data_IF_594555325156
#
_entry.id   IF_594555325156
#
_cell.length_a   1.000
_cell.length_b   1.000
_cell.length_c   1.000
_cell.angle_alpha   90.00
_cell.angle_beta   90.00
_cell.angle_gamma   90.00
#
_symmetry.space_group_name_H-M   'P 1'
#
loop_
_entity.id
_entity.type
_entity.pdbx_description
1 polymer ?
#
# COMPACT_ATOMS: atom_id res chain seq x y z
N UNK A 1 -30.75 -8.21 -45.57
CA UNK A 1 -29.19 -8.56 -45.49
C UNK A 1 -28.67 -8.40 -44.23
N UNK A 2 -28.03 -9.55 -42.96
CA UNK A 2 -27.29 -10.45 -42.74
C UNK A 2 -26.07 -10.10 -42.76
N UNK A 3 -25.71 -10.06 -41.54
CA UNK A 3 -23.94 -10.76 -41.04
C UNK A 3 -24.29 -10.02 -40.25
N UNK A 4 -23.71 -10.63 -38.95
CA UNK A 4 -23.17 -12.04 -38.55
C UNK A 4 -21.86 -11.91 -38.15
N UNK A 5 -21.19 -11.44 -37.11
CA UNK A 5 -19.74 -10.94 -36.37
C UNK A 5 -19.61 -11.47 -35.13
N UNK A 6 -19.70 -12.64 -34.97
CA UNK A 6 -18.78 -13.57 -34.21
C UNK A 6 -18.29 -12.83 -32.50
N UNK A 7 -18.82 -13.55 -31.56
CA UNK A 7 -18.22 -13.90 -29.68
C UNK A 7 -16.99 -14.16 -30.16
N UNK A 8 -15.90 -14.00 -29.70
CA UNK A 8 -14.52 -14.37 -29.34
C UNK A 8 -14.76 -14.55 -27.90
N UNK A 9 -15.33 -15.53 -27.00
CA UNK A 9 -15.06 -16.21 -26.00
C UNK A 9 -13.64 -16.68 -25.99
N UNK A 10 -12.53 -15.59 -25.20
CA UNK A 10 -11.06 -16.00 -24.74
C UNK A 10 -11.68 -17.05 -23.11
N UNK A 11 -11.95 -17.74 -23.26
CA UNK A 11 -11.42 -18.69 -22.08
C UNK A 11 -10.40 -18.18 -21.55
N UNK A 12 -10.00 -17.84 -19.87
CA UNK A 12 -8.96 -17.77 -19.59
C UNK A 12 -9.04 -19.09 -18.64
N UNK A 13 -7.93 -19.82 -19.38
CA UNK A 13 -7.44 -21.53 -18.34
C UNK A 13 -7.13 -20.58 -17.23
N UNK A 14 -7.69 -20.89 -15.90
CA UNK A 14 -6.92 -20.64 -14.53
C UNK A 14 -6.22 -22.00 -14.77
N UNK A 15 -4.57 -21.90 -14.50
CA UNK A 15 -3.98 -22.77 -14.14
C UNK A 15 -4.18 -22.42 -12.98
N UNK A 16 -4.45 -24.06 -11.98
CA UNK A 16 -4.12 -23.48 -10.30
C UNK A 16 -3.15 -24.83 -10.11
N UNK A 17 -1.79 -24.08 -10.12
CA UNK A 17 -0.43 -24.80 -9.94
C UNK A 17 -0.76 -25.25 -8.60
N UNK A 18 -1.14 -26.68 -8.11
CA UNK A 18 -1.54 -26.77 -6.96
C UNK A 18 -0.04 -27.25 -6.05
N UNK A 19 0.05 -27.09 -5.43
CA UNK A 19 1.61 -26.35 -4.24
C UNK A 19 1.12 -28.42 -3.62
N UNK A 20 1.96 -29.28 -4.21
CA UNK A 20 2.28 -30.44 -3.67
C UNK A 20 2.96 -30.42 -2.67
N UNK A 21 2.66 -31.18 -1.54
CA UNK A 21 3.31 -31.24 -0.54
C UNK A 21 4.23 -32.08 -0.58
N UNK A 22 5.04 -32.32 -1.01
CA UNK A 22 6.25 -33.77 -0.53
C UNK A 22 7.36 -32.91 0.55
N UNK A 23 7.41 -33.15 1.78
CA UNK A 23 7.63 -33.42 2.63
C UNK A 23 8.73 -34.53 2.59
N UNK A 24 10.09 -34.39 2.60
CA UNK A 24 11.24 -35.27 3.28
C UNK A 24 12.58 -34.70 2.88
N UNK A 25 13.21 -34.71 4.16
CA UNK A 25 14.79 -34.04 3.90
C UNK A 25 15.37 -33.02 3.59
N UNK A 26 15.42 -31.87 4.88
CA UNK A 26 16.74 -31.14 5.26
C UNK A 26 16.97 -30.18 4.22
N UNK A 27 16.78 -29.14 4.52
CA UNK A 27 17.14 -27.67 3.40
C UNK A 27 15.91 -26.82 3.51
N UNK A 28 16.31 -25.88 4.55
CA UNK A 28 15.15 -24.97 4.47
C UNK A 28 15.55 -23.81 3.31
N UNK A 29 14.83 -24.38 2.40
CA UNK A 29 14.47 -23.26 1.07
C UNK A 29 13.41 -22.06 1.41
N UNK A 30 14.03 -21.39 2.61
CA UNK A 30 13.26 -20.14 2.38
C UNK A 30 13.24 -19.09 1.07
N UNK A 31 12.73 -19.81 0.29
CA UNK A 31 12.96 -19.36 -1.46
C UNK A 31 11.46 -18.09 -1.82
N UNK A 32 11.89 -16.63 -1.66
CA UNK A 32 11.25 -16.15 -2.85
C UNK A 32 9.75 -15.79 -2.60
N UNK A 33 9.00 -15.62 -1.50
CA UNK A 33 7.59 -15.44 -1.11
C UNK A 33 7.86 -14.28 -0.41
N UNK A 34 8.75 -13.73 -0.03
CA UNK A 34 8.97 -12.39 0.61
C UNK A 34 8.76 -11.01 -0.06
N UNK A 35 9.14 -10.63 -1.25
CA UNK A 35 9.03 -9.81 -1.93
C UNK A 35 7.88 -9.36 -2.79
N UNK A 36 6.88 -10.31 -3.32
CA UNK A 36 5.99 -9.47 -3.18
C UNK A 36 5.06 -9.27 -2.27
N UNK A 37 4.90 -9.94 -1.53
CA UNK A 37 4.57 -9.59 -0.02
C UNK A 37 4.90 -7.94 0.25
N UNK A 38 6.27 -7.82 0.12
CA UNK A 38 6.20 -6.44 0.73
C UNK A 38 5.89 -5.54 -0.17
N UNK A 39 6.07 -5.81 -1.56
CA UNK A 39 5.14 -4.72 -2.28
C UNK A 39 3.96 -4.70 -2.26
N UNK A 40 3.19 -5.95 -1.97
CA UNK A 40 1.78 -5.54 -1.76
C UNK A 40 1.68 -5.05 -0.72
N UNK A 41 2.45 -5.20 0.71
CA UNK A 41 2.04 -4.29 2.03
C UNK A 41 2.06 -2.94 1.97
N UNK A 42 3.24 -2.48 1.62
CA UNK A 42 3.71 -1.04 0.97
C UNK A 42 2.55 -0.17 -0.13
N UNK A 43 1.80 -1.29 -0.71
CA UNK A 43 0.56 -0.94 -1.79
C UNK A 43 -0.55 -0.44 -1.13
N UNK A 44 -0.49 -1.45 -0.23
CA UNK A 44 -1.49 -1.01 1.09
C UNK A 44 -1.31 0.03 1.88
N UNK A 45 -0.32 0.36 2.32
CA UNK A 45 0.07 1.49 2.95
C UNK A 45 0.13 2.44 2.17
N UNK A 46 0.53 2.74 1.17
CA UNK A 46 0.31 4.11 0.63
C UNK A 46 -1.25 4.14 -0.02
N UNK A 47 -2.34 3.33 0.03
CA UNK A 47 -3.33 3.55 -0.44
C UNK A 47 -3.89 4.59 0.88
N UNK A 48 -3.51 3.86 2.14
CA UNK A 48 -4.32 4.56 3.04
C UNK A 48 -2.83 6.23 3.66
N UNK A 49 -1.46 6.30 2.72
CA UNK A 49 -0.93 7.71 2.96
C UNK A 49 -2.05 8.31 1.83
N UNK A 50 -2.25 7.90 0.81
CA UNK A 50 -3.13 8.93 -0.57
C UNK A 50 -4.52 9.67 0.40
N UNK A 51 -5.55 8.91 0.74
CA UNK A 51 -6.04 9.00 1.94
C UNK A 51 -6.36 10.32 2.80
N UNK A 52 -5.31 9.82 3.51
CA UNK A 52 -4.47 10.81 4.25
C UNK A 52 -3.97 12.14 3.90
N UNK A 53 -3.07 11.99 2.66
CA UNK A 53 -3.01 13.21 1.62
C UNK A 53 -4.24 14.13 1.56
N UNK A 54 -5.02 13.27 1.03
CA UNK A 54 -6.88 13.75 0.35
C UNK A 54 -7.17 14.34 1.43
N UNK A 55 -7.51 14.02 2.37
CA UNK A 55 -7.96 14.60 3.85
C UNK A 55 -7.34 16.10 4.39
N UNK A 56 -5.82 15.42 4.25
CA UNK A 56 -5.19 16.86 4.44
C UNK A 56 -5.32 17.89 3.66
N UNK A 57 -5.44 17.89 2.77
CA UNK A 57 -5.68 18.98 1.50
C UNK A 57 -7.00 19.48 1.41
N UNK A 58 -8.11 18.72 1.67
CA UNK A 58 -9.40 19.31 2.20
C UNK A 58 -9.40 19.99 3.15
N UNK A 59 -8.68 19.51 4.05
CA UNK A 59 -8.85 20.16 5.59
C UNK A 59 -7.65 21.71 5.78
N UNK A 60 -7.10 22.13 4.48
CA UNK A 60 -6.41 23.53 3.73
C UNK A 60 -7.21 24.58 3.32
N UNK A 61 -8.73 24.06 3.12
CA UNK A 61 -9.62 24.73 2.00
C UNK A 61 -11.30 24.85 2.65
N UNK A 62 -11.15 24.26 4.10
CA UNK A 62 -12.09 23.78 5.14
C UNK A 62 -12.28 25.09 6.17
N UNK A 63 -13.69 25.44 6.26
CA UNK A 63 -13.40 26.27 7.91
C UNK A 63 -12.97 25.67 8.99
N UNK A 64 -13.33 26.01 9.54
CA UNK A 64 -12.12 25.88 11.19
C UNK A 64 -12.78 24.37 12.00
N UNK A 65 -13.92 24.32 11.75
CA UNK A 65 -14.52 23.04 12.68
C UNK A 65 -14.21 21.81 11.58
N UNK A 66 -14.54 22.15 10.50
CA UNK A 66 -14.22 20.86 9.56
C UNK A 66 -12.88 20.92 8.87
N UNK A 67 -11.91 21.87 9.11
CA UNK A 67 -10.67 21.19 9.43
C UNK A 67 -10.28 20.56 10.21
N UNK A 68 -10.58 20.17 11.45
CA UNK A 68 -10.15 19.55 12.75
C UNK A 68 -10.26 18.47 12.01
N UNK A 69 -11.29 17.98 11.81
CA UNK A 69 -12.15 16.71 11.63
C UNK A 69 -11.43 15.97 10.56
N UNK A 70 -10.96 16.95 9.52
CA UNK A 70 -10.52 16.48 8.45
C UNK A 70 -8.81 15.95 8.43
N UNK A 71 -8.20 17.14 9.65
CA UNK A 71 -6.79 16.98 10.05
C UNK A 71 -6.74 15.37 10.36
N UNK A 72 -7.80 15.23 11.65
CA UNK A 72 -7.76 14.13 12.39
C UNK A 72 -7.74 12.93 11.72
N UNK A 73 -8.91 12.46 10.47
CA UNK A 73 -8.82 11.76 9.62
C UNK A 73 -7.82 11.78 9.02
N UNK A 74 -7.13 12.53 8.51
CA UNK A 74 -5.46 12.51 7.87
C UNK A 74 -4.91 11.95 8.81
N UNK A 75 -4.71 12.19 10.09
CA UNK A 75 -3.44 11.39 10.54
C UNK A 75 -3.85 10.41 11.25
N UNK A 76 -5.06 9.44 11.50
CA UNK A 76 -6.08 8.45 11.63
C UNK A 76 -5.48 7.27 10.38
N UNK A 77 -5.68 7.40 8.95
CA UNK A 77 -5.18 7.13 7.74
C UNK A 77 -3.72 6.83 7.52
N UNK A 78 -3.00 8.38 8.45
CA UNK A 78 -1.24 7.87 8.34
C UNK A 78 -0.76 6.74 9.22
N UNK A 79 -1.49 6.41 10.26
CA UNK A 79 -1.43 6.11 11.26
C UNK A 79 -1.52 4.27 11.00
N UNK A 80 -2.71 4.25 10.38
CA UNK A 80 -3.49 2.92 9.96
C UNK A 80 -1.79 1.84 8.75
N UNK A 81 -1.60 3.46 8.18
CA UNK A 81 -0.38 2.99 6.98
C UNK A 81 0.89 2.69 8.12
N UNK A 82 1.44 2.60 9.18
CA UNK A 82 2.63 2.39 9.72
C UNK A 82 2.28 1.27 9.73
N UNK A 83 1.54 0.20 10.57
CA UNK A 83 1.80 -1.37 10.72
C UNK A 83 1.97 -1.70 9.16
N UNK A 84 1.62 -1.87 8.06
CA UNK A 84 1.85 -2.44 6.81
C UNK A 84 3.22 -2.09 6.60
N UNK A 85 3.66 -0.84 6.38
CA UNK A 85 5.34 0.04 6.15
C UNK A 85 5.91 -0.96 7.06
N UNK A 86 5.99 -0.96 8.38
CA UNK A 86 6.88 -1.46 9.07
C UNK A 86 6.61 -3.40 8.75
N UNK A 87 6.00 -4.09 8.49
CA UNK A 87 5.90 -5.19 8.04
C UNK A 87 6.48 -5.45 6.92
N UNK A 88 6.16 -4.53 6.13
CA UNK A 88 7.16 -4.85 4.28
C UNK A 88 8.29 -4.64 4.69
N UNK A 89 8.83 -3.41 5.64
CA UNK A 89 10.49 -2.87 5.87
C UNK A 89 11.05 -4.19 6.36
N UNK A 90 10.39 -4.86 6.87
CA UNK A 90 10.90 -5.96 8.13
C UNK A 90 11.28 -7.15 6.82
N UNK A 91 10.52 -6.79 5.88
CA UNK A 91 10.79 -8.39 4.57
C UNK A 91 11.78 -7.70 3.30
N UNK A 92 11.82 -6.36 2.84
CA UNK A 92 12.41 -5.44 2.22
C UNK A 92 12.52 -4.42 2.17
N UNK A 93 14.06 -4.19 2.41
CA UNK A 93 14.81 -2.85 3.60
C UNK A 93 14.66 -1.64 2.47
N UNK A 94 14.01 -1.39 0.78
CA UNK A 94 13.33 -0.77 -0.19
C UNK A 94 11.93 -0.04 0.96
N UNK A 95 11.92 -0.31 1.88
CA UNK A 95 10.55 -0.02 2.72
C UNK A 95 11.03 0.80 3.61
N UNK A 96 12.17 0.71 4.16
CA UNK A 96 12.48 1.27 5.28
C UNK A 96 12.15 2.53 5.29
N UNK A 97 12.49 3.65 4.21
CA UNK A 97 12.55 4.99 4.09
C UNK A 97 10.92 4.98 4.30
N UNK A 98 9.71 4.47 3.53
CA UNK A 98 8.04 4.98 4.03
C UNK A 98 8.11 4.24 5.71
N UNK A 99 8.49 3.39 6.21
CA UNK A 99 8.16 3.46 7.62
C UNK A 99 8.86 4.20 8.44
N UNK A 100 9.83 4.73 8.24
CA UNK A 100 10.96 5.38 9.08
C UNK A 100 9.66 6.95 9.03
N UNK A 101 9.28 7.14 7.82
CA UNK A 101 8.68 8.54 7.19
C UNK A 101 7.57 8.55 8.49
N UNK A 102 6.51 7.47 8.38
CA UNK A 102 5.18 6.87 8.76
C UNK A 102 5.39 6.89 10.47
N UNK A 103 6.50 6.88 11.07
CA UNK A 103 6.64 6.38 12.53
C UNK A 103 7.20 8.43 13.36
N UNK A 104 7.17 9.26 12.33
CA UNK A 104 7.27 10.18 12.23
C UNK A 104 6.35 11.03 13.01
N UNK A 105 5.53 10.44 12.07
CA UNK A 105 3.51 11.16 12.23
C UNK A 105 3.48 11.03 13.60
N UNK A 106 3.45 10.37 14.84
CA UNK A 106 3.28 10.57 16.05
C UNK A 106 4.32 11.75 16.65
N UNK A 107 5.27 12.38 16.31
CA UNK A 107 6.13 13.12 16.67
C UNK A 107 6.39 14.93 15.74
N UNK A 108 6.05 14.90 14.55
CA UNK A 108 6.29 16.01 13.92
C UNK A 108 5.01 15.89 12.94
N UNK A 109 4.24 17.05 12.95
CA UNK A 109 3.48 17.95 12.58
C UNK A 109 2.70 17.20 11.28
N UNK A 110 2.02 16.64 10.81
CA UNK A 110 1.85 15.78 9.41
C UNK A 110 2.35 16.90 8.00
N UNK A 111 2.11 18.15 8.13
CA UNK A 111 2.54 18.89 7.18
C UNK A 111 3.67 18.93 6.33
N UNK A 112 5.10 18.60 7.74
CA UNK A 112 6.17 18.44 7.52
C UNK A 112 6.55 17.18 6.97
N UNK A 113 5.42 16.00 6.95
CA UNK A 113 5.77 14.67 6.45
C UNK A 113 5.02 14.37 4.66
N UNK A 114 3.86 14.93 4.35
CA UNK A 114 3.18 15.42 3.09
C UNK A 114 4.49 15.31 2.06
N UNK A 115 4.97 15.62 1.68
CA UNK A 115 6.05 15.91 0.82
C UNK A 115 7.39 14.79 0.44
N UNK A 116 7.59 14.33 1.92
CA UNK A 116 7.98 12.60 1.53
C UNK A 116 7.37 11.48 1.26
N UNK A 117 5.80 11.49 1.64
CA UNK A 117 4.66 10.90 1.90
C UNK A 117 4.61 10.71 0.29
N UNK A 118 4.06 11.34 -0.09
CA UNK A 118 3.89 11.49 -2.07
C UNK A 118 4.99 10.95 -2.69
N UNK A 119 6.21 11.36 -2.39
CA UNK A 119 7.27 10.95 -3.09
C UNK A 119 7.58 9.38 -2.90
N UNK A 120 7.36 9.01 -1.65
CA UNK A 120 7.97 7.33 -1.56
C UNK A 120 6.57 6.71 -1.80
N UNK A 121 4.99 7.55 -2.30
CA UNK A 121 3.87 6.27 -2.35
C UNK A 121 3.66 6.43 -4.24
N UNK A 122 4.20 7.97 -5.05
CA UNK A 122 3.92 7.86 -6.45
C UNK A 122 4.41 7.07 -6.93
N UNK A 123 5.22 6.19 -6.87
CA UNK A 123 5.57 4.94 -7.84
C UNK A 123 4.77 3.51 -7.73
N UNK A 124 3.86 3.72 -6.79
CA UNK A 124 3.47 2.62 -6.28
C UNK A 124 1.42 2.66 -7.08
N UNK A 125 1.45 3.63 -7.55
CA UNK A 125 -0.07 3.88 -8.12
C UNK A 125 -0.47 3.22 -9.48
#
# INVERSE_FOLDING_TARGET
>A
MLLSGSASRSARARLIAGCSVLALFGGSVLTGCSSQGAGNLASQACAHVERGLAAAHKASSAGSAQAKVLRTEALDQIRAALPLAAVAAGQDTTWQALEATLSESNRVPLHYLLPALTAQCSGLA
#
